data_IF_761645672036
#
_entry.id   IF_761645672036
#
_cell.length_a   1.000
_cell.length_b   1.000
_cell.length_c   1.000
_cell.angle_alpha   90.00
_cell.angle_beta   90.00
_cell.angle_gamma   90.00
#
_symmetry.space_group_name_H-M   'P 1'
#
loop_
_entity.id
_entity.type
_entity.pdbx_description
1 polymer ?
#
# COMPACT_ATOMS: atom_id res chain seq x y z
N UNK A 1 -7.55 -12.86 -9.88
CA UNK A 1 -8.04 -13.67 -10.99
C UNK A 1 -7.34 -12.54 -11.88
N UNK A 2 -6.72 -12.88 -13.20
CA UNK A 2 -5.73 -12.10 -13.84
C UNK A 2 -4.46 -11.60 -13.53
N UNK A 3 -4.38 -10.99 -12.08
CA UNK A 3 -3.30 -10.25 -11.46
C UNK A 3 -2.48 -11.57 -11.36
N UNK A 4 -2.83 -11.93 -10.20
CA UNK A 4 -2.02 -13.01 -9.53
C UNK A 4 -2.42 -14.55 -10.15
N UNK A 5 -3.41 -15.14 -10.37
CA UNK A 5 -3.25 -16.29 -11.39
C UNK A 5 -2.45 -16.39 -12.35
N UNK A 6 -3.18 -15.31 -13.56
CA UNK A 6 -2.35 -15.62 -15.01
C UNK A 6 -1.31 -14.59 -14.76
N UNK A 7 -0.69 -13.40 -14.22
CA UNK A 7 0.00 -12.64 -14.14
C UNK A 7 1.30 -13.42 -13.62
N UNK A 8 0.86 -13.17 -12.18
CA UNK A 8 2.67 -13.79 -11.49
C UNK A 8 2.73 -15.65 -11.40
N UNK A 9 1.16 -16.41 -11.58
CA UNK A 9 1.63 -17.85 -11.62
C UNK A 9 2.20 -18.51 -13.60
N UNK A 10 0.99 -17.65 -14.27
CA UNK A 10 1.42 -18.26 -15.66
C UNK A 10 2.62 -17.14 -16.80
N UNK A 11 2.69 -16.23 -16.22
CA UNK A 11 3.57 -15.41 -16.88
C UNK A 11 5.18 -15.39 -15.85
N UNK A 12 5.25 -14.31 -14.86
CA UNK A 12 6.43 -14.17 -14.08
C UNK A 12 5.72 -13.80 -12.65
N UNK A 13 6.43 -14.25 -11.64
CA UNK A 13 6.00 -14.05 -10.31
C UNK A 13 6.09 -12.78 -9.57
N UNK A 14 7.27 -11.99 -10.01
CA UNK A 14 7.41 -10.49 -9.91
C UNK A 14 7.37 -9.44 -11.35
N UNK A 15 6.11 -9.97 -12.17
CA UNK A 15 5.91 -8.99 -13.47
C UNK A 15 5.47 -7.42 -13.16
N UNK A 16 4.78 -7.74 -12.44
CA UNK A 16 3.79 -6.38 -11.56
C UNK A 16 5.11 -5.50 -10.94
N UNK A 17 5.64 -6.39 -10.29
CA UNK A 17 6.59 -5.18 -9.19
C UNK A 17 7.90 -4.62 -10.31
N UNK A 18 8.46 -5.30 -11.46
CA UNK A 18 9.00 -5.18 -12.07
C UNK A 18 8.42 -4.02 -13.18
N UNK A 19 7.36 -4.10 -13.42
CA UNK A 19 6.25 -2.84 -14.25
C UNK A 19 6.74 -1.63 -13.44
N UNK A 20 6.42 -2.00 -12.06
CA UNK A 20 6.36 -0.63 -11.22
C UNK A 20 6.95 -0.43 -11.12
N UNK A 21 8.63 -0.77 -10.79
CA UNK A 21 9.84 -0.25 -10.67
C UNK A 21 10.42 0.44 -12.08
N UNK A 22 10.20 0.12 -13.13
CA UNK A 22 10.04 0.81 -14.15
C UNK A 22 9.61 2.17 -14.81
N UNK A 23 8.33 1.77 -13.96
CA UNK A 23 7.33 3.30 -14.21
C UNK A 23 7.96 3.87 -13.25
N UNK A 24 8.48 3.59 -12.17
CA UNK A 24 9.06 4.88 -11.07
C UNK A 24 10.26 5.71 -11.13
N UNK A 25 11.19 4.60 -12.22
CA UNK A 25 12.51 4.76 -12.39
C UNK A 25 12.46 6.04 -14.20
N UNK A 26 11.03 5.95 -14.48
CA UNK A 26 10.79 6.71 -15.88
C UNK A 26 9.91 7.66 -15.56
N UNK A 27 9.59 7.99 -14.00
CA UNK A 27 9.00 9.41 -13.84
C UNK A 27 10.28 10.42 -13.51
N UNK A 28 9.88 11.77 -13.89
CA UNK A 28 10.86 12.96 -13.28
C UNK A 28 11.10 13.15 -11.67
N UNK A 29 12.46 13.45 -11.70
CA UNK A 29 13.05 13.44 -10.18
C UNK A 29 11.97 14.17 -9.37
N UNK A 30 11.48 15.33 -9.71
CA UNK A 30 10.65 16.25 -9.27
C UNK A 30 8.46 15.85 -9.02
N UNK A 31 8.51 14.19 -9.71
CA UNK A 31 7.14 13.80 -9.47
C UNK A 31 6.95 12.91 -8.11
N UNK A 32 5.62 13.35 -7.65
CA UNK A 32 4.93 13.11 -6.50
C UNK A 32 4.88 11.47 -7.64
N UNK A 33 5.31 10.23 -6.72
CA UNK A 33 4.41 8.74 -7.51
C UNK A 33 3.72 8.30 -5.81
N UNK A 34 2.25 8.43 -6.58
CA UNK A 34 1.69 7.71 -5.75
C UNK A 34 0.93 5.89 -6.50
N UNK A 35 0.72 5.12 -5.38
CA UNK A 35 1.12 3.90 -5.45
C UNK A 35 -0.34 3.79 -4.38
N UNK A 36 -1.67 3.05 -5.14
CA UNK A 36 -2.54 2.78 -4.45
C UNK A 36 -3.02 1.94 -3.96
N UNK A 37 -2.79 0.75 -4.49
CA UNK A 37 -3.21 -0.62 -4.62
C UNK A 37 -1.91 -1.76 -4.20
N UNK A 38 -1.29 -1.10 -3.06
CA UNK A 38 -0.14 -2.19 -3.00
C UNK A 38 -0.78 -3.33 -2.06
N UNK A 39 -0.71 -4.68 -2.40
CA UNK A 39 -1.51 -5.71 -2.14
C UNK A 39 -0.37 -7.00 -0.98
N UNK A 40 0.91 -6.76 -2.40
CA UNK A 40 2.07 -8.10 -1.67
C UNK A 40 2.71 -7.58 -1.16
N UNK A 41 3.78 -8.30 -0.53
CA UNK A 41 5.26 -7.86 0.53
C UNK A 41 6.40 -7.27 -0.32
N UNK A 42 6.44 -7.95 -1.49
CA UNK A 42 7.19 -7.67 -2.63
C UNK A 42 7.13 -6.35 -2.69
N UNK A 43 5.74 -5.77 -3.45
CA UNK A 43 5.17 -4.53 -4.06
C UNK A 43 5.58 -3.42 -2.76
N UNK A 44 5.71 -3.88 -1.37
CA UNK A 44 5.85 -3.17 -0.04
C UNK A 44 7.41 -2.98 -0.10
N UNK A 45 7.92 -4.02 -0.25
CA UNK A 45 9.63 -4.02 -0.22
C UNK A 45 9.99 -3.41 -1.65
N UNK A 46 9.72 -3.03 -1.91
CA UNK A 46 10.09 -2.33 -3.70
C UNK A 46 10.04 -0.70 -3.20
N UNK A 47 8.42 -0.50 -2.77
CA UNK A 47 8.97 0.80 -2.73
C UNK A 47 9.84 1.65 -1.34
N UNK A 48 9.61 0.32 0.02
CA UNK A 48 10.39 0.75 0.88
C UNK A 48 12.15 0.96 0.37
N UNK A 49 12.37 0.02 -0.60
CA UNK A 49 14.22 0.09 -1.00
C UNK A 49 14.20 1.28 -1.90
N UNK A 50 13.37 1.80 -2.60
CA UNK A 50 13.38 2.96 -3.82
C UNK A 50 13.13 4.39 -2.63
N UNK A 51 13.30 4.44 -1.25
CA UNK A 51 13.04 5.12 -0.36
C UNK A 51 11.72 5.66 -0.51
N UNK A 52 10.43 4.62 -0.77
CA UNK A 52 9.27 5.35 -0.55
C UNK A 52 8.68 5.23 0.88
N UNK A 53 7.84 5.77 0.97
CA UNK A 53 6.30 6.18 2.06
C UNK A 53 5.14 5.18 2.16
N UNK A 54 4.97 4.29 2.81
CA UNK A 54 3.76 3.36 2.68
C UNK A 54 2.88 4.17 3.89
N UNK A 55 1.50 4.07 3.62
CA UNK A 55 0.47 4.31 4.10
C UNK A 55 -0.06 3.32 4.52
N UNK A 56 -0.60 2.63 5.82
CA UNK A 56 -1.84 1.53 5.99
C UNK A 56 -3.41 2.74 6.30
N UNK A 57 -4.54 2.83 5.63
CA UNK A 57 -5.41 3.34 6.21
C UNK A 57 -6.20 2.63 6.85
N UNK A 58 -6.54 2.09 7.85
CA UNK A 58 -7.43 1.50 8.26
C UNK A 58 -8.76 1.68 8.95
N UNK A 59 -9.45 1.46 9.12
CA UNK A 59 -11.30 1.44 9.75
C UNK A 59 -11.66 0.12 10.47
N UNK A 60 -11.53 0.39 11.95
CA UNK A 60 -11.76 -0.72 13.09
C UNK A 60 -13.36 -1.20 12.79
N UNK A 61 -14.30 -0.20 12.49
CA UNK A 61 -15.10 -0.87 11.91
C UNK A 61 -15.45 -1.87 11.00
N UNK A 62 -14.55 -1.91 9.99
CA UNK A 62 -14.33 -2.62 8.57
C UNK A 62 -13.64 -3.97 9.02
N UNK A 63 -13.03 -3.70 9.95
CA UNK A 63 -12.22 -5.26 10.30
C UNK A 63 -12.96 -5.77 11.24
N UNK A 64 -13.14 -5.62 11.78
CA UNK A 64 -14.59 -6.32 12.79
C UNK A 64 -15.36 -7.45 11.91
N UNK A 65 -15.93 -6.20 10.63
CA UNK A 65 -16.86 -7.43 9.81
C UNK A 65 -15.98 -8.53 8.68
N UNK A 66 -14.36 -7.57 8.65
CA UNK A 66 -14.01 -9.35 7.79
C UNK A 66 -14.43 -10.74 8.13
N UNK A 67 -15.06 -11.23 7.08
CA UNK A 67 -14.73 -12.64 7.00
C UNK A 67 -13.53 -13.54 8.13
N UNK A 68 -13.36 -14.88 8.36
CA UNK A 68 -12.09 -15.21 9.18
C UNK A 68 -11.04 -15.56 7.35
N UNK A 69 -11.41 -15.46 6.31
CA UNK A 69 -10.58 -15.95 5.15
C UNK A 69 -10.34 -14.23 4.99
N UNK A 70 -10.72 -13.55 4.41
CA UNK A 70 -10.73 -11.99 4.80
C UNK A 70 -9.45 -11.29 5.91
N UNK A 71 -10.23 -11.94 6.94
CA UNK A 71 -8.85 -11.40 8.12
C UNK A 71 -7.33 -12.10 8.29
N UNK A 72 -7.65 -13.47 7.53
CA UNK A 72 -6.57 -14.08 6.82
C UNK A 72 -5.92 -13.36 5.80
N UNK A 73 -5.89 -13.07 4.91
CA UNK A 73 -5.87 -12.47 4.01
C UNK A 73 -5.12 -10.87 4.09
N UNK A 74 -5.80 -10.09 5.01
CA UNK A 74 -5.32 -8.56 5.58
C UNK A 74 -4.52 -9.35 6.29
N UNK A 75 -4.31 -10.06 7.36
CA UNK A 75 -3.12 -10.40 8.19
C UNK A 75 -1.79 -10.97 8.06
N UNK A 76 -2.28 -11.79 6.76
CA UNK A 76 -0.90 -12.07 6.15
C UNK A 76 -0.14 -11.41 5.00
N UNK A 77 -0.79 -10.51 4.55
CA UNK A 77 -0.11 -9.01 4.05
C UNK A 77 0.42 -7.75 5.16
N UNK A 78 -0.36 -8.08 6.31
CA UNK A 78 0.05 -7.43 7.47
C UNK A 78 0.94 -7.60 8.12
N UNK A 79 2.06 -8.62 8.58
CA UNK A 79 3.09 -9.10 9.25
C UNK A 79 4.34 -8.19 8.86
N UNK A 80 4.70 -8.07 7.58
CA UNK A 80 5.74 -7.25 7.12
C UNK A 80 4.88 -5.97 7.06
N UNK A 81 3.75 -5.98 7.07
CA UNK A 81 3.35 -4.16 6.97
C UNK A 81 3.25 -3.38 8.59
N UNK A 82 3.37 -4.30 9.48
CA UNK A 82 3.54 -3.51 10.97
C UNK A 82 4.81 -2.50 11.05
N UNK A 83 5.61 -2.64 9.97
CA UNK A 83 6.43 -1.72 9.63
C UNK A 83 5.78 -0.97 8.73
N UNK A 84 4.62 -0.49 8.53
CA UNK A 84 4.39 1.00 7.66
C UNK A 84 4.86 2.32 8.23
N UNK A 85 5.09 3.38 7.55
CA UNK A 85 6.00 4.65 7.66
C UNK A 85 4.20 5.10 8.72
N UNK A 86 3.15 4.78 8.12
CA UNK A 86 2.23 5.78 8.29
C UNK A 86 0.84 5.26 8.39
N UNK A 87 0.55 4.90 9.70
CA UNK A 87 -0.93 4.45 10.07
C UNK A 87 -2.09 5.60 10.46
N UNK A 88 -2.85 5.38 8.87
CA UNK A 88 -3.93 6.58 9.00
C UNK A 88 -5.30 5.60 9.46
N UNK A 89 -6.34 6.55 10.28
CA UNK A 89 -7.12 5.88 10.74
C UNK A 89 -8.41 6.66 10.67
N UNK A 90 -9.29 5.83 9.94
CA UNK A 90 -10.55 6.31 9.11
C UNK A 90 -11.60 5.90 10.15
N UNK A 91 -11.96 6.82 11.24
CA UNK A 91 -12.97 6.21 12.20
C UNK A 91 -14.06 7.25 12.47
N UNK A 92 -13.40 8.63 12.08
CA UNK A 92 -14.40 9.40 12.77
C UNK A 92 -15.02 10.40 11.91
N UNK A 93 -14.91 10.27 9.84
CA UNK A 93 -15.26 11.19 9.19
C UNK A 93 -14.09 11.55 7.81
N UNK A 94 -14.98 11.84 7.37
CA UNK A 94 -14.33 12.32 5.70
C UNK A 94 -13.60 13.64 6.16
N UNK A 95 -13.85 14.29 6.45
CA UNK A 95 -12.71 15.66 7.16
C UNK A 95 -11.80 15.43 8.47
N UNK A 96 -12.10 14.97 8.49
CA UNK A 96 -10.71 14.40 9.75
C UNK A 96 -10.14 13.13 9.15
N UNK A 97 -10.57 12.01 8.56
CA UNK A 97 -9.15 11.72 7.25
C UNK A 97 -8.91 12.68 6.39
N UNK A 98 -9.27 13.56 6.11
CA UNK A 98 -8.83 14.72 4.98
C UNK A 98 -7.18 15.37 5.84
N UNK A 99 -8.06 16.21 6.92
CA UNK A 99 -7.45 16.56 7.48
C UNK A 99 -5.79 15.80 8.22
N UNK A 100 -5.73 14.68 8.64
CA UNK A 100 -5.02 13.92 8.78
C UNK A 100 -3.80 13.51 7.56
N UNK A 101 -4.47 13.31 6.01
CA UNK A 101 -3.47 13.32 4.92
C UNK A 101 -2.88 14.61 5.12
N UNK A 102 -3.65 15.62 5.05
CA UNK A 102 -3.04 17.01 4.73
C UNK A 102 -2.09 17.51 5.68
N UNK A 103 -2.29 16.38 7.24
CA UNK A 103 -0.76 17.12 8.30
C UNK A 103 0.12 16.34 7.72
N UNK A 104 0.14 14.86 7.33
CA UNK A 104 1.32 14.33 6.86
C UNK A 104 1.95 14.37 5.71
N UNK A 105 1.14 15.26 4.96
CA UNK A 105 1.91 15.93 3.99
C UNK A 105 2.55 16.97 4.27
N UNK A 106 2.27 17.95 4.82
CA UNK A 106 2.74 19.33 5.22
C UNK A 106 4.00 19.35 5.98
N UNK A 107 3.80 18.08 6.85
CA UNK A 107 5.07 17.41 7.73
C UNK A 107 6.13 16.78 7.08
N UNK A 108 6.03 16.47 5.64
CA UNK A 108 7.19 15.83 4.87
C UNK A 108 6.97 14.20 5.31
N UNK A 109 6.23 13.77 6.32
CA UNK A 109 5.95 12.04 6.51
C UNK A 109 5.49 11.33 5.09
N UNK A 110 4.67 12.09 4.60
CA UNK A 110 3.91 11.47 3.46
C UNK A 110 4.64 12.15 2.17
#
# INVERSE_FOLDING_TARGET
TLGTEWGRQLVHPNIWVGIMEAKIQAACPDDVVIIDDVRFPDEFALIRRLGGTVAAIRRKAAEDQLSLEQRRHVSDMAPDMTSVGVLIKNDQGLQELEQQVVSLVREGVL
#
